data_IF_140402879641
#
_entry.id   IF_140402879641
#
_cell.length_a   1.000
_cell.length_b   1.000
_cell.length_c   1.000
_cell.angle_alpha   90.00
_cell.angle_beta   90.00
_cell.angle_gamma   90.00
#
_symmetry.space_group_name_H-M   'P 1'
#
loop_
_entity.id
_entity.type
_entity.pdbx_description
1 polymer ?
#
# COMPACT_ATOMS: atom_id res chain seq x y z
N UNK A 1 40.06 0.89 42.04
CA UNK A 1 39.80 0.61 40.67
C UNK A 1 38.40 1.20 40.72
N UNK A 2 38.79 2.44 39.46
CA UNK A 2 37.57 3.17 39.21
C UNK A 2 36.75 2.42 38.31
N UNK A 3 35.14 2.39 39.17
CA UNK A 3 34.25 1.63 38.56
C UNK A 3 34.04 2.60 36.98
N UNK A 4 33.66 1.86 35.89
CA UNK A 4 33.49 2.01 34.33
C UNK A 4 32.05 2.07 34.49
N UNK A 5 31.62 3.44 34.34
CA UNK A 5 30.17 3.81 33.95
C UNK A 5 29.17 2.91 33.27
N UNK A 6 28.25 2.47 34.26
CA UNK A 6 27.16 1.68 33.30
C UNK A 6 26.89 2.48 32.33
N UNK A 7 26.57 2.12 31.15
CA UNK A 7 25.91 2.67 29.75
C UNK A 7 24.47 3.06 30.38
N UNK A 8 24.00 4.18 30.54
CA UNK A 8 22.58 4.44 31.40
C UNK A 8 21.45 4.10 30.72
N UNK A 9 21.86 3.39 29.51
CA UNK A 9 20.36 2.87 28.97
C UNK A 9 20.50 1.11 29.13
N UNK A 10 21.79 0.36 29.55
CA UNK A 10 21.27 -1.08 30.11
C UNK A 10 20.81 -0.86 31.37
N UNK A 11 19.73 -1.84 31.40
CA UNK A 11 18.96 -2.06 32.40
C UNK A 11 19.60 -3.57 32.77
N UNK A 12 20.13 -3.86 34.48
CA UNK A 12 20.82 -4.39 35.39
C UNK A 12 19.93 -5.85 34.86
N UNK A 13 21.06 -7.22 34.48
CA UNK A 13 20.28 -8.50 34.35
C UNK A 13 19.34 -9.02 35.05
N UNK A 14 18.96 -8.93 36.37
CA UNK A 14 18.45 -9.31 36.81
C UNK A 14 16.78 -8.24 36.84
N UNK A 15 16.92 -7.30 36.55
CA UNK A 15 15.52 -6.69 36.30
C UNK A 15 15.17 -7.18 34.67
N UNK A 16 15.83 -7.43 33.79
CA UNK A 16 15.65 -7.52 32.58
C UNK A 16 14.99 -9.28 32.45
N UNK A 17 15.50 -10.06 33.71
CA UNK A 17 14.76 -11.22 33.54
C UNK A 17 13.69 -11.52 34.47
N UNK A 18 13.22 -10.60 35.27
CA UNK A 18 12.07 -10.32 35.69
C UNK A 18 11.38 -9.79 34.42
N UNK A 19 11.43 -8.73 34.05
CA UNK A 19 10.38 -7.87 33.29
C UNK A 19 10.22 -9.31 31.69
N UNK A 20 11.48 -9.98 31.56
CA UNK A 20 10.97 -11.18 30.53
C UNK A 20 10.30 -12.53 31.08
N UNK A 21 10.00 -12.86 32.46
CA UNK A 21 9.39 -13.58 32.90
C UNK A 21 8.19 -13.34 33.68
N UNK A 22 7.71 -12.10 33.53
CA UNK A 22 6.40 -11.00 33.79
C UNK A 22 5.26 -11.13 32.56
N UNK A 23 6.26 -11.12 31.12
CA UNK A 23 5.75 -10.89 29.81
C UNK A 23 5.05 -12.23 29.62
N UNK A 24 6.14 -13.29 29.83
CA UNK A 24 5.90 -14.27 29.55
C UNK A 24 4.74 -15.10 30.30
N UNK A 25 4.80 -14.94 31.77
CA UNK A 25 3.62 -15.17 32.59
C UNK A 25 2.17 -14.41 32.14
N UNK A 26 2.24 -13.37 31.69
CA UNK A 26 1.40 -12.26 31.10
C UNK A 26 0.88 -13.13 29.78
N UNK A 27 1.43 -13.82 28.81
CA UNK A 27 1.34 -14.46 27.38
C UNK A 27 0.92 -15.86 27.61
N UNK A 28 1.28 -16.65 29.12
CA UNK A 28 0.19 -17.63 29.20
C UNK A 28 -0.97 -17.57 29.85
N UNK A 29 -0.86 -16.50 30.48
CA UNK A 29 -2.38 -15.94 31.07
C UNK A 29 -3.39 -15.65 29.69
N UNK A 30 -2.90 -14.84 29.03
CA UNK A 30 -3.63 -14.96 27.87
C UNK A 30 -3.94 -15.61 26.94
N UNK A 31 -2.87 -16.69 26.77
CA UNK A 31 -3.23 -17.73 25.88
C UNK A 31 -4.50 -18.46 26.44
N UNK A 32 -4.25 -19.05 28.16
CA UNK A 32 -5.23 -19.14 28.78
C UNK A 32 -7.07 -18.80 28.68
N UNK A 33 -6.54 -17.86 28.80
CA UNK A 33 -7.98 -16.61 28.27
C UNK A 33 -8.78 -16.84 27.02
N UNK A 34 -7.86 -16.47 25.97
CA UNK A 34 -8.39 -16.97 24.02
C UNK A 34 -9.08 -18.18 24.52
N UNK A 35 -8.23 -19.35 24.89
CA UNK A 35 -8.62 -20.86 24.73
C UNK A 35 -9.73 -21.11 25.95
N UNK A 36 -9.94 -20.25 26.56
CA UNK A 36 -11.34 -20.76 27.65
C UNK A 36 -12.53 -19.95 27.45
N UNK A 37 -12.48 -18.76 26.92
CA UNK A 37 -13.22 -18.18 26.23
C UNK A 37 -13.66 -17.58 24.49
N UNK A 38 -13.04 -18.76 23.95
CA UNK A 38 -13.68 -18.92 22.54
C UNK A 38 -13.39 -17.75 21.82
N UNK A 39 -12.54 -16.61 22.47
CA UNK A 39 -12.56 -15.62 21.34
C UNK A 39 -11.08 -16.18 20.62
N UNK A 40 -11.26 -16.82 20.07
CA UNK A 40 -10.16 -17.53 18.74
C UNK A 40 -9.44 -16.83 17.66
N UNK A 41 -10.10 -15.49 17.73
CA UNK A 41 -10.05 -14.36 16.46
C UNK A 41 -8.74 -13.51 16.91
N UNK A 42 -8.03 -12.75 15.67
CA UNK A 42 -7.07 -12.01 16.12
C UNK A 42 -7.60 -10.72 16.62
N UNK A 43 -8.95 -10.20 16.80
CA UNK A 43 -9.69 -9.49 17.24
C UNK A 43 -9.63 -9.37 19.50
N UNK A 44 -9.67 -10.98 19.43
CA UNK A 44 -9.43 -11.74 20.84
C UNK A 44 -8.10 -11.74 21.60
N UNK A 45 -7.26 -12.01 20.09
CA UNK A 45 -6.36 -11.88 20.76
C UNK A 45 -5.76 -10.37 21.10
N UNK A 46 -5.77 -9.44 20.71
CA UNK A 46 -5.54 -7.92 20.58
C UNK A 46 -6.28 -7.30 21.69
N UNK A 47 -7.72 -7.83 22.22
CA UNK A 47 -8.23 -7.11 23.75
C UNK A 47 -7.54 -8.05 24.55
N UNK A 48 -6.83 -9.17 24.85
CA UNK A 48 -6.18 -9.90 25.83
C UNK A 48 -4.83 -9.05 25.94
N UNK A 49 -3.98 -8.97 24.82
CA UNK A 49 -2.58 -8.63 24.58
C UNK A 49 -2.82 -7.03 25.45
N UNK A 50 -4.34 -6.15 24.93
CA UNK A 50 -4.32 -4.82 25.83
C UNK A 50 -4.66 -5.00 27.40
N UNK A 51 -5.30 -5.87 27.86
CA UNK A 51 -5.72 -5.82 28.68
C UNK A 51 -4.67 -6.53 29.84
N UNK A 52 -3.71 -7.24 29.60
CA UNK A 52 -2.84 -7.19 30.21
C UNK A 52 -1.31 -6.49 30.10
N UNK A 53 -1.20 -5.23 29.00
CA UNK A 53 -0.63 -4.70 29.26
C UNK A 53 -1.13 -3.30 30.08
N UNK A 54 -2.53 -3.25 30.01
CA UNK A 54 -3.07 -2.76 31.04
C UNK A 54 -3.00 -2.82 32.35
N UNK A 55 -2.60 -4.16 32.52
CA UNK A 55 -2.68 -4.67 34.14
C UNK A 55 -1.09 -4.10 34.45
N UNK A 56 -0.45 -5.12 33.81
CA UNK A 56 1.03 -4.82 33.92
C UNK A 56 0.96 -3.15 34.29
N UNK A 57 1.02 -2.36 33.52
CA UNK A 57 1.42 -1.21 33.59
C UNK A 57 0.57 -0.14 34.89
N UNK A 58 -0.87 -0.64 35.48
CA UNK A 58 -1.00 -0.76 36.64
C UNK A 58 -0.07 -1.01 37.59
N UNK A 59 0.08 -2.57 37.73
CA UNK A 59 0.87 -3.31 39.17
C UNK A 59 1.65 -2.34 38.66
N UNK A 60 2.85 -2.28 37.88
CA UNK A 60 4.11 -1.63 38.07
C UNK A 60 4.18 0.32 38.57
N UNK A 61 3.21 0.29 37.86
CA UNK A 61 2.61 2.24 38.22
C UNK A 61 2.73 2.28 39.57
N UNK A 62 2.25 1.55 40.54
CA UNK A 62 1.79 1.75 41.81
C UNK A 62 3.06 1.92 42.66
N UNK A 63 4.00 1.47 42.18
CA UNK A 63 5.44 1.60 42.55
C UNK A 63 6.52 2.75 42.04
N UNK A 64 5.83 3.77 41.50
CA UNK A 64 6.51 4.51 40.41
C UNK A 64 5.52 5.90 41.07
N UNK A 65 7.03 7.01 41.11
CA UNK A 65 6.91 8.44 41.47
C UNK A 65 5.82 9.00 40.38
N UNK A 66 4.74 10.04 40.71
CA UNK A 66 3.86 11.00 40.27
C UNK A 66 4.16 11.11 38.28
N UNK A 67 5.38 11.20 38.50
CA UNK A 67 5.43 11.92 36.97
C UNK A 67 6.26 10.41 36.40
N UNK A 68 6.84 9.70 36.70
CA UNK A 68 6.61 7.89 36.20
C UNK A 68 5.11 7.30 35.66
N UNK A 69 4.30 7.76 36.16
CA UNK A 69 3.04 7.16 36.52
C UNK A 69 2.20 7.56 35.61
N UNK A 70 2.34 9.26 35.22
CA UNK A 70 1.84 10.20 34.36
C UNK A 70 2.13 9.53 32.96
N UNK A 71 3.60 9.14 32.86
CA UNK A 71 4.07 8.54 31.90
C UNK A 71 4.02 7.15 31.21
N UNK A 72 3.75 6.14 32.45
CA UNK A 72 3.23 4.91 31.88
C UNK A 72 2.16 4.92 31.25
N UNK A 73 0.97 5.99 31.94
CA UNK A 73 -0.81 5.90 31.37
C UNK A 73 -0.27 6.51 30.37
N UNK A 74 0.44 7.68 29.37
CA UNK A 74 0.33 7.76 28.43
C UNK A 74 1.43 6.72 27.29
N UNK A 75 2.51 5.88 27.87
CA UNK A 75 2.60 4.84 26.99
C UNK A 75 1.40 3.58 26.79
N UNK A 76 0.30 3.62 27.56
CA UNK A 76 -0.52 2.51 27.72
C UNK A 76 -1.53 3.27 26.78
N UNK A 77 -2.06 4.59 26.81
CA UNK A 77 -2.93 4.81 25.46
C UNK A 77 -1.91 4.63 24.27
N UNK A 78 -1.04 5.43 24.17
CA UNK A 78 -0.53 4.85 22.92
C UNK A 78 -0.21 3.57 22.17
N UNK A 79 -0.25 2.43 23.40
CA UNK A 79 -0.37 1.10 22.97
C UNK A 79 -1.33 0.50 22.68
N UNK A 80 -2.76 1.33 23.51
CA UNK A 80 -3.96 0.63 23.19
C UNK A 80 -4.10 1.65 21.46
N UNK A 81 -3.46 2.68 21.43
CA UNK A 81 -4.64 3.32 20.06
C UNK A 81 -3.82 2.28 19.28
N UNK A 82 -2.47 1.72 18.94
CA UNK A 82 -1.55 1.23 18.43
C UNK A 82 -2.04 0.03 18.20
N UNK A 83 -2.41 -1.02 19.47
CA UNK A 83 -3.65 -2.20 19.30
C UNK A 83 -4.86 -1.59 18.47
N UNK A 84 -5.64 -0.77 18.54
CA UNK A 84 -7.01 -0.75 18.33
C UNK A 84 -6.55 -0.50 16.09
N UNK A 85 -5.62 0.25 16.29
CA UNK A 85 -4.94 0.36 14.75
C UNK A 85 -4.85 -0.46 14.18
N UNK A 86 -3.37 -1.68 14.61
CA UNK A 86 -2.79 -2.38 13.79
C UNK A 86 -4.09 -3.92 14.01
N UNK A 87 -5.09 -3.73 15.42
CA UNK A 87 -5.06 -4.99 14.70
C UNK A 87 -6.17 -5.83 13.66
N UNK A 88 -7.10 -4.53 13.00
CA UNK A 88 -7.62 -4.88 12.07
C UNK A 88 -6.81 -5.60 10.65
N UNK A 89 -6.00 -4.76 10.21
CA UNK A 89 -5.22 -4.61 9.27
C UNK A 89 -4.43 -5.89 9.59
N UNK A 90 -3.63 -6.63 11.24
CA UNK A 90 -3.23 -8.33 11.23
C UNK A 90 -4.51 -9.08 11.20
N UNK A 91 -5.51 -8.78 11.45
CA UNK A 91 -6.74 -9.83 10.69
C UNK A 91 -6.88 -10.20 9.62
N UNK A 92 -6.86 -8.94 9.02
CA UNK A 92 -6.93 -9.06 7.31
C UNK A 92 -6.11 -9.53 6.49
N UNK A 93 -4.72 -9.10 6.60
CA UNK A 93 -3.69 -9.91 6.23
C UNK A 93 -3.54 -10.94 6.87
N UNK A 94 -3.58 -11.85 8.06
CA UNK A 94 -3.97 -13.39 8.41
C UNK A 94 -5.09 -14.19 7.33
N UNK A 95 -6.12 -13.45 7.74
CA UNK A 95 -7.35 -14.23 7.00
C UNK A 95 -7.08 -14.28 5.07
N UNK A 96 -6.68 -13.38 4.71
CA UNK A 96 -6.21 -12.94 3.35
C UNK A 96 -5.14 -14.56 3.10
N UNK A 97 -4.26 -14.27 3.67
CA UNK A 97 -3.07 -15.59 4.02
C UNK A 97 -3.64 -16.80 3.89
N UNK A 98 -4.18 -16.96 4.98
CA UNK A 98 -4.92 -18.75 5.30
C UNK A 98 -5.71 -19.44 4.20
N UNK A 99 -6.63 -17.94 4.51
CA UNK A 99 -7.82 -18.71 3.86
C UNK A 99 -7.46 -18.61 1.70
N UNK A 100 -6.43 -17.56 1.22
CA UNK A 100 -6.35 -17.43 0.27
C UNK A 100 -5.37 -18.62 -0.22
N UNK A 101 -4.36 -18.99 0.68
CA UNK A 101 -3.50 -19.92 -0.39
C UNK A 101 -3.65 -21.67 -0.01
N UNK A 102 -4.97 -21.32 -0.14
CA UNK A 102 -5.62 -22.45 0.07
C UNK A 102 -6.41 -23.08 -1.49
N UNK A 103 -6.78 -21.89 -2.57
CA UNK A 103 -6.73 -22.29 -3.26
C UNK A 103 -5.90 -21.79 -4.46
N UNK A 104 -4.24 -21.36 -4.02
CA UNK A 104 -3.58 -21.49 -5.33
C UNK A 104 -3.35 -22.89 -5.83
N UNK A 105 -3.16 -22.65 -7.32
CA UNK A 105 -3.02 -23.96 -7.73
C UNK A 105 -2.64 -23.31 -9.00
N UNK A 106 -2.07 -24.11 -10.44
CA UNK A 106 -0.76 -23.64 -11.24
C UNK A 106 -2.74 -22.75 -12.10
N UNK A 107 -3.65 -23.72 -12.43
CA UNK A 107 -4.35 -23.49 -13.23
C UNK A 107 -4.90 -21.62 -12.63
N UNK A 108 -5.01 -21.44 -11.96
CA UNK A 108 -5.23 -19.93 -11.28
C UNK A 108 -4.60 -19.10 -12.19
N UNK A 109 -3.17 -19.17 -12.53
CA UNK A 109 -2.46 -18.44 -13.05
C UNK A 109 -2.01 -18.43 -14.39
N UNK A 110 -2.84 -19.34 -14.89
CA UNK A 110 -2.65 -19.90 -16.48
C UNK A 110 -3.61 -19.83 -17.20
N UNK A 111 -5.10 -20.08 -16.63
CA UNK A 111 -6.33 -20.40 -17.30
C UNK A 111 -7.68 -19.08 -16.84
N UNK A 112 -8.39 -18.74 -18.16
CA UNK A 112 -9.32 -17.86 -17.76
C UNK A 112 -10.76 -18.72 -17.66
N UNK A 113 -11.55 -17.90 -17.16
CA UNK A 113 -12.96 -18.22 -16.69
C UNK A 113 -14.20 -18.46 -18.15
N UNK A 114 -13.41 -17.91 -19.70
CA UNK A 114 -14.36 -18.40 -20.64
C UNK A 114 -15.25 -19.28 -20.41
N UNK A 115 -14.98 -20.99 -20.40
CA UNK A 115 -15.56 -21.88 -20.26
C UNK A 115 -15.74 -22.19 -18.67
N UNK A 116 -16.01 -21.28 -17.44
CA UNK A 116 -16.40 -22.34 -16.00
C UNK A 116 -17.18 -21.08 -15.82
N UNK A 117 -17.82 -21.39 -14.55
CA UNK A 117 -18.58 -21.04 -13.72
C UNK A 117 -18.02 -20.37 -12.42
N UNK A 118 -18.25 -19.27 -11.93
CA UNK A 118 -17.73 -19.26 -10.41
C UNK A 118 -18.05 -20.29 -9.32
N UNK A 119 -18.80 -21.25 -9.43
CA UNK A 119 -19.30 -21.99 -8.68
C UNK A 119 -18.43 -23.47 -9.16
N UNK A 120 -17.56 -23.90 -10.52
CA UNK A 120 -17.43 -24.84 -10.59
C UNK A 120 -15.84 -25.24 -9.95
N UNK A 121 -15.65 -26.45 -9.26
CA UNK A 121 -14.06 -26.59 -8.65
C UNK A 121 -12.95 -25.49 -8.67
N UNK A 122 -12.56 -25.78 -7.92
CA UNK A 122 -11.38 -24.57 -8.00
C UNK A 122 -10.18 -25.18 -8.71
N UNK A 123 -9.87 -26.77 -9.27
CA UNK A 123 -9.28 -26.91 -10.16
C UNK A 123 -9.52 -26.29 -11.73
N UNK A 124 -11.00 -25.94 -12.05
CA UNK A 124 -11.51 -25.08 -13.06
C UNK A 124 -11.54 -24.56 -13.49
N UNK A 125 -10.72 -23.35 -14.64
CA UNK A 125 -10.43 -22.32 -14.32
C UNK A 125 -9.60 -21.34 -13.76
N UNK A 126 -9.97 -20.02 -13.79
CA UNK A 126 -8.37 -19.29 -13.12
C UNK A 126 -8.65 -18.00 -12.88
N UNK A 127 -7.81 -16.81 -12.86
CA UNK A 127 -7.67 -14.98 -12.59
C UNK A 127 -6.62 -14.94 -13.71
N UNK A 128 -5.84 -15.63 -14.45
CA UNK A 128 -4.82 -15.02 -15.56
C UNK A 128 -5.44 -13.53 -16.29
N UNK A 129 -6.45 -14.26 -16.68
CA UNK A 129 -7.20 -13.31 -17.53
C UNK A 129 -7.23 -12.21 -16.71
N UNK A 130 -7.83 -11.76 -15.85
CA UNK A 130 -7.83 -10.77 -14.52
C UNK A 130 -6.47 -10.10 -14.10
N UNK A 131 -5.60 -10.72 -14.10
CA UNK A 131 -4.13 -10.67 -14.18
C UNK A 131 -3.22 -9.78 -14.67
N UNK A 132 -3.20 -10.42 -16.12
CA UNK A 132 -2.54 -9.59 -17.25
C UNK A 132 -3.42 -8.43 -17.66
N UNK A 133 -4.96 -8.24 -17.08
CA UNK A 133 -5.41 -6.83 -17.45
C UNK A 133 -4.95 -5.98 -16.32
N UNK A 134 -5.05 -6.19 -15.36
CA UNK A 134 -4.38 -5.92 -14.13
C UNK A 134 -2.82 -4.95 -14.53
N UNK A 135 -2.23 -5.91 -14.83
CA UNK A 135 -0.71 -5.52 -15.14
C UNK A 135 -0.75 -4.67 -16.58
N UNK A 136 -1.32 -4.66 -17.29
CA UNK A 136 -1.89 -4.16 -18.65
C UNK A 136 -2.47 -2.63 -18.42
N UNK A 137 -3.20 -2.17 -17.76
CA UNK A 137 -4.03 -1.14 -17.16
C UNK A 137 -2.93 -0.61 -16.36
N UNK A 138 -2.63 -0.83 -15.63
CA UNK A 138 -1.40 -0.22 -14.22
C UNK A 138 0.16 0.40 -15.05
N UNK A 139 0.31 -0.72 -15.90
CA UNK A 139 1.73 -0.16 -16.77
C UNK A 139 1.30 0.65 -17.69
N UNK A 140 0.18 0.85 -18.25
CA UNK A 140 -0.19 2.23 -19.16
C UNK A 140 -0.48 3.08 -18.33
N UNK A 141 -1.33 3.12 -17.13
CA UNK A 141 -1.53 4.19 -16.10
C UNK A 141 0.12 5.14 -15.93
N UNK A 142 0.99 3.86 -15.39
CA UNK A 142 2.16 4.25 -14.86
C UNK A 142 3.05 5.03 -15.87
N UNK A 143 3.72 4.21 -16.69
CA UNK A 143 3.75 5.22 -18.11
C UNK A 143 3.56 6.30 -18.77
N UNK A 144 2.24 6.55 -18.36
CA UNK A 144 1.59 8.19 -18.83
C UNK A 144 1.78 8.72 -17.26
N UNK A 145 1.75 8.64 -16.15
CA UNK A 145 1.37 9.47 -15.05
C UNK A 145 2.68 9.51 -14.41
N UNK A 146 3.96 8.51 -14.75
CA UNK A 146 4.40 8.78 -13.54
C UNK A 146 5.33 9.79 -14.03
N UNK A 147 5.87 9.88 -15.64
CA UNK A 147 6.50 11.02 -16.05
C UNK A 147 5.91 12.34 -15.63
N UNK A 148 4.33 12.84 -15.99
CA UNK A 148 3.96 13.82 -15.68
C UNK A 148 3.68 13.79 -14.29
N UNK A 149 3.71 13.38 -13.25
CA UNK A 149 3.72 14.14 -11.62
C UNK A 149 5.15 14.26 -11.71
N UNK A 150 6.28 13.46 -12.01
CA UNK A 150 7.71 13.72 -11.44
C UNK A 150 8.15 15.48 -12.30
N UNK A 151 7.52 15.58 -13.46
CA UNK A 151 7.47 16.92 -14.03
C UNK A 151 6.64 18.09 -13.15
N UNK A 152 5.77 17.45 -12.74
CA UNK A 152 4.95 18.28 -12.25
C UNK A 152 5.90 19.14 -10.75
N UNK A 153 6.24 17.44 -9.98
CA UNK A 153 6.83 18.12 -9.37
C UNK A 153 8.41 19.26 -9.11
N UNK A 154 8.82 18.84 -9.98
CA UNK A 154 9.79 19.35 -11.00
C UNK A 154 9.43 21.02 -10.91
N UNK A 155 8.56 21.06 -11.75
CA UNK A 155 8.02 22.46 -12.64
C UNK A 155 7.63 23.46 -10.81
N UNK A 156 7.00 22.26 -9.91
CA UNK A 156 7.04 23.27 -8.57
C UNK A 156 8.22 23.43 -7.72
N UNK A 157 8.97 22.49 -7.69
CA UNK A 157 10.09 23.15 -6.81
C UNK A 157 11.13 23.42 -7.32
N UNK A 158 11.69 23.02 -8.70
CA UNK A 158 12.67 23.87 -9.28
C UNK A 158 12.55 24.80 -10.31
N UNK A 159 11.39 24.78 -11.40
CA UNK A 159 11.59 26.23 -12.17
C UNK A 159 10.87 26.79 -11.48
N UNK A 160 10.03 26.90 -9.84
CA UNK A 160 9.14 27.76 -9.57
C UNK A 160 8.28 28.83 -10.53
N UNK A 161 7.82 28.58 -11.80
CA UNK A 161 7.13 29.18 -12.48
C UNK A 161 6.02 29.96 -11.82
N UNK A 162 5.32 31.19 -12.69
CA UNK A 162 4.13 31.86 -12.28
C UNK A 162 2.95 31.26 -12.24
N UNK A 163 2.91 29.85 -12.89
CA UNK A 163 2.04 28.78 -12.37
C UNK A 163 2.32 27.67 -11.69
N UNK A 164 3.20 27.78 -10.90
CA UNK A 164 3.50 26.35 -9.62
C UNK A 164 2.24 26.54 -8.90
N UNK A 165 1.75 27.83 -8.69
CA UNK A 165 0.13 27.61 -7.32
C UNK A 165 -1.04 26.89 -7.84
N UNK A 166 -1.30 27.29 -9.14
CA UNK A 166 -2.11 26.45 -9.85
C UNK A 166 -1.85 25.09 -10.40
N UNK A 167 -0.30 24.69 -10.51
CA UNK A 167 -0.47 23.19 -10.75
C UNK A 167 -0.48 22.12 -9.34
N UNK A 168 0.21 23.50 -8.31
CA UNK A 168 0.05 22.67 -7.22
C UNK A 168 -1.28 22.77 -6.41
N UNK A 169 -2.07 23.52 -6.75
CA UNK A 169 -3.71 23.68 -6.03
C UNK A 169 -4.37 22.84 -6.94
N UNK A 170 -3.96 22.25 -8.62
CA UNK A 170 -5.10 21.18 -9.11
C UNK A 170 -4.30 19.90 -8.49
N UNK A 171 -3.05 19.88 -8.17
CA UNK A 171 -2.75 18.30 -7.60
C UNK A 171 -3.29 18.31 -6.45
N UNK A 172 -3.34 18.93 -5.83
CA UNK A 172 -4.27 18.98 -4.57
C UNK A 172 -5.43 18.43 -4.41
N UNK A 173 -6.56 19.13 -5.31
CA UNK A 173 -7.57 19.24 -5.69
C UNK A 173 -8.17 17.59 -6.23
N UNK A 174 -7.32 17.37 -6.91
CA UNK A 174 -7.46 15.70 -7.74
C UNK A 174 -6.86 14.58 -6.03
N UNK A 175 -6.00 15.12 -5.83
CA UNK A 175 -6.01 14.10 -4.42
C UNK A 175 -7.80 13.88 -3.66
N UNK A 176 -8.45 14.75 -3.65
CA UNK A 176 -10.01 14.78 -2.65
C UNK A 176 -10.98 14.22 -3.69
N UNK A 177 -10.55 13.93 -5.23
CA UNK A 177 -11.84 13.54 -6.23
C UNK A 177 -12.00 11.83 -5.49
N UNK A 178 -13.23 11.64 -5.29
CA UNK A 178 -13.64 10.35 -5.25
C UNK A 178 -13.08 9.29 -6.37
N UNK A 179 -12.95 8.46 -6.15
CA UNK A 179 -12.34 7.12 -7.26
C UNK A 179 -13.07 6.67 -7.96
N UNK A 180 -14.61 6.59 -7.43
CA UNK A 180 -16.07 6.74 -9.09
C UNK A 180 -16.30 7.92 -9.39
N UNK A 181 -15.79 8.90 -9.29
CA UNK A 181 -16.21 10.27 -9.70
C UNK A 181 -15.15 10.39 -11.28
N UNK A 182 -13.77 10.35 -10.77
CA UNK A 182 -12.95 9.73 -11.91
C UNK A 182 -13.53 8.94 -12.96
N UNK A 183 -13.30 7.51 -12.50
CA UNK A 183 -14.23 6.31 -13.10
C UNK A 183 -15.23 7.11 -14.06
N UNK A 184 -16.08 7.72 -13.74
CA UNK A 184 -17.30 8.65 -14.37
C UNK A 184 -17.09 9.77 -15.32
N UNK A 185 -15.97 10.29 -14.92
CA UNK A 185 -15.49 11.57 -15.68
C UNK A 185 -15.04 10.94 -17.11
N UNK A 186 -14.02 9.63 -17.04
CA UNK A 186 -13.27 9.20 -18.22
C UNK A 186 -14.51 8.36 -18.71
N UNK A 187 -15.78 7.81 -18.20
CA UNK A 187 -16.76 6.76 -19.00
C UNK A 187 -17.33 8.42 -19.38
N UNK A 188 -17.72 9.21 -19.26
CA UNK A 188 -18.47 10.10 -20.63
C UNK A 188 -17.60 10.85 -21.57
N UNK A 189 -15.92 10.93 -21.15
CA UNK A 189 -15.39 11.98 -21.97
C UNK A 189 -14.76 11.10 -22.49
N UNK A 190 -14.22 9.60 -22.68
CA UNK A 190 -13.67 8.74 -23.63
C UNK A 190 -14.55 7.39 -23.96
N UNK A 191 -15.18 6.67 -23.12
CA UNK A 191 -16.02 5.71 -22.97
C UNK A 191 -16.98 5.94 -23.85
N UNK A 192 -18.05 6.65 -23.97
CA UNK A 192 -19.30 7.02 -24.33
C UNK A 192 -18.97 7.79 -25.71
N UNK A 193 -18.06 8.61 -25.92
CA UNK A 193 -17.41 8.95 -27.25
C UNK A 193 -16.82 7.95 -28.23
N UNK A 194 -16.42 6.93 -27.68
CA UNK A 194 -15.43 5.74 -28.27
C UNK A 194 -16.62 4.65 -28.79
N UNK A 195 -17.65 4.47 -27.76
CA UNK A 195 -18.77 3.75 -27.87
C UNK A 195 -18.20 2.22 -27.62
N UNK A 196 -17.05 2.49 -26.51
CA UNK A 196 -16.74 0.90 -26.21
C UNK A 196 -15.78 0.85 -24.81
N UNK A 197 -16.00 -0.05 -24.08
CA UNK A 197 -15.03 -0.15 -23.01
C UNK A 197 -13.86 -0.22 -23.38
N UNK A 198 -12.48 -0.39 -22.61
CA UNK A 198 -11.08 -0.72 -22.58
C UNK A 198 -10.25 -0.23 -21.48
N UNK A 199 -8.97 -1.21 -21.88
CA UNK A 199 -8.11 -1.17 -20.79
C UNK A 199 -7.58 0.14 -20.83
N UNK A 200 -7.20 1.35 -21.97
CA UNK A 200 -6.69 2.55 -21.94
C UNK A 200 -7.78 2.99 -21.45
N UNK A 201 -9.11 3.34 -21.71
CA UNK A 201 -10.22 4.15 -20.57
C UNK A 201 -9.90 3.96 -19.38
N UNK A 202 -9.83 2.47 -18.94
CA UNK A 202 -9.11 1.86 -17.42
C UNK A 202 -7.85 2.88 -17.26
N UNK A 203 -7.20 2.53 -17.60
CA UNK A 203 -5.82 3.47 -17.50
C UNK A 203 -5.87 4.89 -17.29
N UNK A 204 -6.73 5.46 -17.64
CA UNK A 204 -6.70 6.82 -18.15
C UNK A 204 -7.74 6.95 -16.44
N UNK A 205 -8.45 6.50 -16.24
CA UNK A 205 -9.17 6.47 -14.77
C UNK A 205 -8.30 6.46 -13.29
N UNK A 206 -7.15 5.49 -13.96
CA UNK A 206 -5.92 4.96 -13.22
C UNK A 206 -5.10 5.74 -12.62
N UNK A 207 -4.89 6.29 -13.90
CA UNK A 207 -3.87 7.65 -14.10
C UNK A 207 -4.65 9.47 -13.27
N UNK A 208 -6.11 9.67 -13.25
CA UNK A 208 -6.46 10.61 -12.86
C UNK A 208 -5.72 10.32 -10.83
N UNK A 209 -6.00 9.22 -10.63
CA UNK A 209 -5.86 8.64 -9.36
C UNK A 209 -4.30 8.59 -8.85
N UNK A 210 -3.29 7.93 -9.76
CA UNK A 210 -2.48 7.92 -9.63
C UNK A 210 -1.13 9.30 -9.49
N UNK A 211 -1.68 10.40 -10.04
CA UNK A 211 -0.94 11.29 -10.37
C UNK A 211 -0.60 12.08 -9.45
N UNK A 212 -1.93 12.77 -8.62
CA UNK A 212 -1.78 13.22 -7.64
C UNK A 212 -0.68 12.67 -6.36
N UNK A 213 -0.66 11.53 -6.44
CA UNK A 213 0.22 10.68 -5.58
C UNK A 213 1.31 10.82 -5.72
N UNK A 214 2.08 10.65 -6.69
CA UNK A 214 3.24 10.70 -7.41
C UNK A 214 4.25 12.46 -7.76
N UNK A 215 3.11 12.85 -7.88
CA UNK A 215 3.09 14.39 -8.12
C UNK A 215 3.76 14.92 -6.68
N UNK A 216 2.58 14.63 -5.85
CA UNK A 216 3.33 15.38 -4.33
C UNK A 216 4.18 14.56 -3.85
N UNK A 217 4.56 13.62 -3.85
CA UNK A 217 5.45 12.68 -3.07
C UNK A 217 6.93 13.50 -4.04
N UNK A 218 6.86 13.41 -4.95
CA UNK A 218 7.96 13.82 -5.91
C UNK A 218 8.31 15.43 -5.46
N UNK A 219 7.39 16.00 -5.06
CA UNK A 219 7.65 17.10 -4.78
C UNK A 219 8.43 17.67 -3.31
N UNK A 220 7.58 17.11 -2.53
CA UNK A 220 8.37 16.41 -1.51
C UNK A 220 9.95 16.15 -1.39
N UNK A 221 10.12 15.07 -2.20
CA UNK A 221 11.25 14.20 -2.15
C UNK A 221 12.33 15.20 -3.04
N UNK A 222 12.10 16.12 -3.79
CA UNK A 222 12.90 17.16 -4.42
C UNK A 222 13.05 18.43 -3.66
N UNK A 223 12.24 18.57 -2.25
CA UNK A 223 12.42 19.84 -1.45
C UNK A 223 14.05 19.32 -0.64
N UNK A 224 13.93 17.90 -0.43
CA UNK A 224 14.90 17.16 0.72
C UNK A 224 16.41 17.43 0.25
N UNK A 225 16.64 18.12 -1.55
CA UNK A 225 18.15 18.43 -1.60
C UNK A 225 18.23 19.79 -1.51
N UNK A 226 19.68 19.51 -1.07
CA UNK A 226 20.57 20.74 -0.19
C UNK A 226 20.35 21.87 -1.13
N UNK A 227 19.99 23.32 -0.99
CA UNK A 227 20.45 24.27 -1.83
C UNK A 227 21.94 24.38 -2.56
N UNK A 228 22.76 23.91 -0.98
CA UNK A 228 23.95 24.38 -1.73
C UNK A 228 24.23 23.27 -2.52
N UNK A 229 24.04 22.15 -3.05
CA UNK A 229 24.00 21.20 -4.00
C UNK A 229 23.30 22.02 -5.54
N UNK A 230 22.50 23.08 -5.58
CA UNK A 230 21.47 23.87 -7.00
C UNK A 230 22.91 25.11 -6.73
N UNK A 231 23.11 25.41 -5.68
CA UNK A 231 24.10 26.42 -5.97
C UNK A 231 25.81 26.05 -6.40
N UNK A 232 26.12 24.99 -6.32
CA UNK A 232 27.64 24.11 -6.77
C UNK A 232 27.41 24.06 -8.13
N UNK A 233 25.99 23.94 -8.67
CA UNK A 233 25.67 23.67 -10.33
C UNK A 233 25.86 24.53 -10.87
N UNK A 234 25.35 25.69 -10.40
CA UNK A 234 25.19 27.28 -11.27
C UNK A 234 26.79 28.22 -11.27
N UNK A 235 27.50 27.50 -9.65
CA UNK A 235 28.58 28.19 -9.75
C UNK A 235 29.65 27.40 -11.09
N UNK A 236 29.77 26.24 -11.38
CA UNK A 236 30.41 25.95 -12.31
C UNK A 236 29.71 25.96 -13.99
N UNK A 237 29.13 26.87 -14.09
CA UNK A 237 28.14 27.49 -14.83
C UNK A 237 27.09 27.13 -15.39
N UNK A 238 26.12 25.72 -14.94
CA UNK A 238 25.45 25.03 -15.72
C UNK A 238 24.07 25.66 -15.50
N UNK A 239 22.71 26.01 -16.44
CA UNK A 239 21.87 26.54 -16.52
C UNK A 239 20.85 25.47 -15.38
N UNK A 240 19.76 25.95 -14.97
CA UNK A 240 18.78 25.43 -14.37
C UNK A 240 18.73 23.73 -15.04
N UNK A 241 18.00 23.84 -16.17
CA UNK A 241 17.77 22.97 -16.31
C UNK A 241 18.76 21.71 -16.32
N UNK A 242 19.91 22.19 -16.64
CA UNK A 242 21.07 21.09 -16.56
C UNK A 242 21.38 20.99 -15.19
N UNK A 243 21.53 21.52 -14.67
CA UNK A 243 21.55 21.70 -13.33
C UNK A 243 20.63 20.46 -12.38
N UNK A 244 18.92 20.49 -13.06
CA UNK A 244 18.09 19.77 -12.60
C UNK A 244 17.94 18.35 -12.95
N UNK A 245 18.73 18.02 -14.12
CA UNK A 245 18.75 17.01 -14.56
C UNK A 245 19.80 16.12 -14.21
N UNK A 246 21.08 16.95 -13.88
CA UNK A 246 22.23 16.10 -14.10
C UNK A 246 22.75 16.13 -12.33
N UNK A 247 22.02 17.08 -11.54
CA UNK A 247 22.49 16.80 -10.08
C UNK A 247 21.46 16.78 -9.01
N UNK A 248 20.03 17.68 -9.13
CA UNK A 248 18.85 17.31 -8.50
C UNK A 248 18.27 15.91 -8.79
N UNK A 249 17.78 15.28 -10.05
CA UNK A 249 17.23 14.36 -10.00
C UNK A 249 18.24 13.39 -9.90
N UNK A 250 19.33 12.84 -10.40
CA UNK A 250 20.26 11.46 -9.80
C UNK A 250 19.99 12.00 -8.53
N UNK A 251 20.38 13.12 -7.45
CA UNK A 251 20.90 12.96 -6.14
C UNK A 251 19.16 12.02 -5.37
N UNK A 252 18.35 12.22 -5.95
CA UNK A 252 16.84 11.72 -5.00
C UNK A 252 16.51 10.93 -6.21
N UNK A 253 17.13 10.49 -7.12
CA UNK A 253 16.69 9.13 -7.78
C UNK A 253 15.72 8.00 -7.19
N UNK A 254 15.84 7.40 -5.81
CA UNK A 254 15.63 6.68 -4.98
C UNK A 254 14.37 6.77 -4.35
N UNK A 255 13.94 8.37 -4.24
CA UNK A 255 13.04 8.70 -3.65
C UNK A 255 11.86 8.47 -4.70
N UNK A 256 12.53 9.30 -6.25
CA UNK A 256 11.36 9.26 -7.23
C UNK A 256 10.95 8.07 -7.45
N UNK A 257 11.85 7.04 -7.50
CA UNK A 257 11.56 5.56 -8.00
C UNK A 257 10.70 5.00 -6.44
N UNK A 258 10.51 5.61 -5.30
CA UNK A 258 9.23 5.46 -4.66
C UNK A 258 8.07 5.77 -4.53
N UNK A 259 8.40 7.38 -4.89
CA UNK A 259 7.14 8.22 -5.40
C UNK A 259 6.41 7.14 -6.84
N UNK A 260 6.55 6.79 -7.52
CA UNK A 260 6.37 5.75 -8.90
C UNK A 260 5.60 4.50 -7.74
N UNK A 261 5.76 4.09 -7.08
CA UNK A 261 5.78 2.70 -6.60
C UNK A 261 4.75 3.02 -5.91
N UNK A 262 4.70 4.04 -4.25
CA UNK A 262 3.49 4.14 -4.41
C UNK A 262 2.48 4.95 -4.56
N UNK A 263 2.53 5.52 -6.07
CA UNK A 263 1.64 5.43 -7.04
C UNK A 263 0.76 4.20 -7.84
N UNK A 264 1.57 3.29 -8.01
CA UNK A 264 1.08 2.16 -8.48
C UNK A 264 0.64 1.31 -7.02
N UNK A 265 0.82 1.46 -5.95
CA UNK A 265 0.55 0.71 -5.07
C UNK A 265 -1.13 1.23 -4.77
N UNK A 266 -1.13 2.70 -4.63
CA UNK A 266 -2.77 3.25 -4.90
C UNK A 266 -3.39 2.51 -5.86
N UNK A 267 -3.13 2.49 -7.29
CA UNK A 267 -4.50 1.62 -8.13
C UNK A 267 -4.31 0.56 -8.49
N UNK A 268 -3.50 -0.10 -8.31
CA UNK A 268 -3.54 -1.16 -8.67
C UNK A 268 -4.67 -2.36 -7.72
N UNK A 269 -4.83 -1.86 -6.93
CA UNK A 269 -6.21 -2.52 -5.81
C UNK A 269 -8.05 -1.49 -6.04
N UNK A 270 -8.06 -0.73 -6.96
CA UNK A 270 -8.67 0.06 -7.36
C UNK A 270 -9.85 -0.54 -8.22
N UNK A 271 -10.60 -0.32 -7.71
CA UNK A 271 -12.42 -1.51 -7.96
C UNK A 271 -13.28 -0.81 -9.18
N UNK A 272 -13.54 0.67 -8.24
CA UNK A 272 -14.70 1.43 -8.21
C UNK A 272 -14.23 2.05 -10.18
N UNK A 273 -13.32 2.87 -10.50
CA UNK A 273 -13.06 3.45 -11.34
C UNK A 273 -13.21 2.59 -12.85
N UNK A 274 -12.53 0.86 -12.61
CA UNK A 274 -12.66 0.27 -13.58
C UNK A 274 -14.18 -0.42 -13.94
N UNK A 275 -15.18 -0.25 -13.05
CA UNK A 275 -16.35 -0.63 -13.07
C UNK A 275 -16.85 0.03 -14.25
N UNK A 276 -16.86 1.33 -14.53
CA UNK A 276 -16.93 2.28 -15.14
C UNK A 276 -16.40 2.34 -16.50
N UNK A 277 -15.28 1.72 -16.36
CA UNK A 277 -13.84 2.10 -18.05
C UNK A 277 -13.52 0.93 -18.95
N UNK A 278 -13.36 0.16 -18.00
CA UNK A 278 -12.69 -1.34 -18.15
C UNK A 278 -13.88 -2.40 -18.41
N UNK A 279 -14.76 -2.38 -17.49
CA UNK A 279 -16.13 -3.35 -17.46
C UNK A 279 -15.26 -4.45 -16.79
N UNK A 280 -16.05 -5.88 -16.72
CA UNK A 280 -15.60 -7.38 -16.59
C UNK A 280 -15.42 -8.02 -17.94
N UNK A 281 -15.03 -8.88 -17.92
CA UNK A 281 -14.22 -9.92 -18.99
C UNK A 281 -13.44 -11.11 -18.55
N UNK A 282 -14.35 -12.52 -18.74
CA UNK A 282 -13.81 -13.82 -18.33
C UNK A 282 -12.69 -14.33 -19.49
N UNK A 283 -12.30 -13.71 -20.47
CA UNK A 283 -11.68 -14.20 -21.20
C UNK A 283 -9.61 -13.21 -21.64
N UNK A 284 -8.99 -13.98 -22.41
CA UNK A 284 -7.89 -12.97 -22.14
C UNK A 284 -8.22 -12.24 -23.17
N UNK A 285 -7.58 -11.07 -22.84
CA UNK A 285 -7.78 -9.87 -23.63
C UNK A 285 -6.27 -8.96 -24.11
N UNK A 286 -6.12 -9.04 -24.72
CA UNK A 286 -4.61 -7.97 -25.34
C UNK A 286 -4.74 -7.25 -25.73
N UNK A 287 -5.67 -6.24 -26.56
CA UNK A 287 -5.86 -5.38 -26.87
C UNK A 287 -6.49 -4.39 -25.95
N UNK A 288 -5.62 -3.27 -26.09
CA UNK A 288 -5.78 -1.91 -24.92
C UNK A 288 -6.80 -1.08 -25.45
N UNK A 289 -7.11 -1.39 -26.38
CA UNK A 289 -7.61 -0.62 -26.83
C UNK A 289 -9.42 -0.61 -27.37
N UNK A 290 -9.45 -1.67 -27.61
CA UNK A 290 -11.27 -2.36 -27.75
C UNK A 290 -11.52 -3.34 -26.79
N UNK A 291 -12.63 -3.08 -26.75
CA UNK A 291 -13.53 -4.00 -25.98
C UNK A 291 -13.20 -4.42 -23.94
N UNK A 292 -14.03 -4.84 -23.27
CA UNK A 292 -13.75 -4.86 -22.32
C UNK A 292 -12.71 -6.02 -21.56
N UNK A 293 -12.04 -5.69 -20.56
CA UNK A 293 -10.93 -5.95 -20.36
C UNK A 293 -11.42 -6.17 -18.43
N UNK A 294 -10.97 -7.86 -17.83
CA UNK A 294 -11.13 -8.38 -16.27
C UNK A 294 -9.52 -7.79 -16.01
N UNK A 295 -9.72 -7.18 -14.81
CA UNK A 295 -8.44 -6.84 -13.42
C UNK A 295 -9.03 -7.87 -12.06
N UNK A 296 -7.92 -8.36 -11.84
CA UNK A 296 -7.57 -8.70 -10.24
C UNK A 296 -8.61 -8.04 -8.92
N UNK A 297 -8.69 -6.82 -9.08
CA UNK A 297 -9.86 -6.41 -8.29
C UNK A 297 -11.22 -6.63 -8.24
N UNK A 298 -11.32 -6.29 -9.86
CA UNK A 298 -13.00 -6.18 -10.09
C UNK A 298 -13.02 -7.97 -10.32
N UNK A 299 -12.19 -9.09 -10.56
CA UNK A 299 -12.53 -10.40 -10.35
C UNK A 299 -12.92 -10.25 -8.76
N UNK A 300 -12.30 -10.45 -7.80
CA UNK A 300 -12.77 -10.43 -6.17
C UNK A 300 -14.18 -9.69 -5.96
N UNK A 301 -14.31 -8.52 -6.51
CA UNK A 301 -15.58 -8.28 -6.47
C UNK A 301 -16.64 -8.80 -6.96
N UNK A 302 -16.34 -9.29 -8.54
CA UNK A 302 -17.56 -10.17 -8.49
C UNK A 302 -17.40 -11.83 -7.98
N UNK A 303 -16.73 -12.36 -7.83
CA UNK A 303 -16.95 -13.60 -6.76
C UNK A 303 -17.27 -13.22 -5.65
N UNK A 304 -17.15 -11.92 -4.99
CA UNK A 304 -17.46 -12.19 -3.67
C UNK A 304 -19.48 -11.74 -3.86
N UNK A 305 -19.80 -11.12 -4.72
CA UNK A 305 -21.31 -10.93 -5.27
C UNK A 305 -22.09 -12.09 -5.10
N UNK A 306 -21.21 -13.13 -6.24
CA UNK A 306 -21.98 -14.85 -6.21
C UNK A 306 -22.26 -15.02 -4.93
N UNK A 307 -21.18 -15.08 -4.06
CA UNK A 307 -21.54 -15.47 -2.74
C UNK A 307 -21.31 -16.56 -2.22
N UNK A 308 -21.36 -17.64 -3.35
CA UNK A 308 -21.23 -19.60 -3.26
C UNK A 308 -19.64 -19.40 -2.65
N UNK A 309 -19.73 -21.34 -1.79
CA UNK A 309 -18.33 -21.36 -1.34
C UNK A 309 -16.87 -21.55 -2.34
N UNK A 310 -17.19 -22.03 -3.41
CA UNK A 310 -16.20 -21.77 -4.60
C UNK A 310 -15.59 -20.07 -4.99
N UNK A 311 -16.78 -19.92 -5.31
CA UNK A 311 -17.02 -17.94 -5.85
C UNK A 311 -15.70 -16.86 -4.69
N UNK A 312 -16.54 -17.82 -3.26
CA UNK A 312 -15.93 -17.21 -1.94
C UNK A 312 -14.20 -17.37 -2.16
N UNK A 313 -14.24 -19.32 -2.15
CA UNK A 313 -12.98 -19.35 -1.58
C UNK A 313 -11.82 -18.99 -3.23
N UNK A 314 -12.16 -18.76 -4.56
CA UNK A 314 -11.69 -17.71 -5.67
C UNK A 314 -11.51 -15.94 -5.16
N UNK A 315 -12.38 -15.83 -4.60
CA UNK A 315 -11.93 -14.49 -4.14
C UNK A 315 -11.13 -14.26 -3.05
N UNK A 316 -10.62 -14.93 -2.66
CA UNK A 316 -9.46 -15.08 -1.39
C UNK A 316 -8.43 -15.40 -1.75
N UNK A 317 -8.40 -16.12 -2.76
CA UNK A 317 -7.27 -16.34 -3.72
C UNK A 317 -6.63 -15.17 -3.90
N UNK A 318 -8.05 -14.83 -5.10
CA UNK A 318 -7.39 -13.48 -5.64
C UNK A 318 -6.94 -12.30 -5.05
N UNK A 319 -7.53 -12.51 -3.89
CA UNK A 319 -7.12 -11.19 -2.77
C UNK A 319 -5.39 -11.69 -1.92
N UNK A 320 -5.19 -12.97 -2.24
CA UNK A 320 -4.09 -13.20 -1.70
C UNK A 320 -3.07 -13.27 -2.81
N UNK A 321 -3.28 -13.34 -4.18
CA UNK A 321 -2.55 -13.04 -5.22
C UNK A 321 -2.19 -11.69 -5.20
N UNK A 322 -3.60 -10.82 -5.34
CA UNK A 322 -2.94 -9.42 -5.45
C UNK A 322 -1.63 -9.02 -4.28
N UNK A 323 -2.28 -9.56 -3.09
CA UNK A 323 -1.94 -9.31 -2.36
C UNK A 323 -0.11 -9.19 -2.50
N UNK A 324 0.14 -10.84 -2.71
CA UNK A 324 1.54 -10.98 -3.03
C UNK A 324 1.78 -9.99 -4.65
N UNK A 325 1.42 -9.62 -4.79
CA UNK A 325 2.06 -8.74 -6.19
C UNK A 325 2.04 -7.51 -5.90
N UNK A 326 1.53 -7.19 -4.99
CA UNK A 326 1.89 -5.47 -4.27
C UNK A 326 2.91 -5.34 -3.60
N UNK A 327 3.19 -6.90 -2.72
CA UNK A 327 4.18 -7.18 -2.03
C UNK A 327 5.44 -7.00 -2.49
N UNK A 328 5.66 -8.13 -4.02
CA UNK A 328 6.29 -8.06 -4.71
C UNK A 328 6.76 -6.95 -5.64
N UNK A 329 5.85 -6.32 -6.05
CA UNK A 329 6.09 -4.61 -6.55
C UNK A 329 7.21 -4.16 -5.63
N UNK A 330 6.49 -3.83 -4.26
CA UNK A 330 6.90 -3.20 -3.46
C UNK A 330 8.78 -3.54 -2.96
N UNK A 331 8.51 -4.80 -2.56
CA UNK A 331 10.19 -5.22 -2.66
C UNK A 331 11.01 -5.24 -3.86
N UNK A 332 10.85 -5.54 -5.01
CA UNK A 332 11.31 -5.36 -6.26
C UNK A 332 12.22 -3.94 -6.38
N UNK A 333 11.09 -2.66 -6.10
CA UNK A 333 11.56 -1.74 -6.28
C UNK A 333 12.42 -1.04 -5.24
N UNK A 334 12.27 -1.68 -3.69
CA UNK A 334 13.36 -1.39 -2.85
C UNK A 334 15.11 -1.67 -3.18
N UNK A 335 14.61 -3.13 -3.78
CA UNK A 335 15.97 -3.79 -4.15
C UNK A 335 16.41 -3.16 -5.19
N UNK A 336 15.78 -2.14 -6.16
CA UNK A 336 16.35 -1.60 -7.17
C UNK A 336 16.88 0.20 -6.70
N UNK A 337 15.95 0.71 -5.60
CA UNK A 337 16.51 2.06 -5.24
C UNK A 337 17.59 1.92 -4.04
N UNK A 338 17.20 0.60 -3.35
CA UNK A 338 18.71 0.05 -2.50
C UNK A 338 20.10 0.06 -2.85
N UNK A 339 20.02 -0.43 -4.07
CA UNK A 339 21.65 -0.18 -4.82
C UNK A 339 22.42 0.52 -5.00
N UNK A 340 21.76 1.78 -5.07
CA UNK A 340 22.57 2.94 -5.18
C UNK A 340 23.03 3.74 -3.93
N UNK A 341 23.22 2.87 -2.80
CA UNK A 341 23.52 3.33 -1.52
C UNK A 341 25.20 2.77 -1.51
N UNK A 342 25.72 2.03 -2.25
CA UNK A 342 26.94 1.95 -2.49
C UNK A 342 27.85 2.31 -3.75
#
# INVERSE_FOLDING_TARGET
>A
MLAVPTRPWEKEKSVRRRSTATLLLGALISCAIVLFTGFAGPDGWAVVLFTLAAVFTFVKGRKLQAKERKNAKAHLFILAAAIVAFTPWISIFISVAFKGIKGVRLNFFTSDMRTTTPDDFMNMGGAAHAIIGSFIMVLIATVITLPLGILSGVYVTEVRGRFSGVVRFVIQSMSGVPSIVAGLFVYTTFVDASGTFSALAGSFALGILMLPTVARTSEEVLKLVPDDLRSAGYALGARQWRSTLMIVLPTVRSGLITAGILGVARVIGETAPLLLTALSNTSFVFNPIKGPIGSLPMYIFGMLQIGTENSINRAWTGSFVLLLLVFGLFSLARFIAGKDKR
#
